data_IF_277877922630
#
_entry.id   IF_277877922630
#
_cell.length_a   1.000
_cell.length_b   1.000
_cell.length_c   1.000
_cell.angle_alpha   90.00
_cell.angle_beta   90.00
_cell.angle_gamma   90.00
#
_symmetry.space_group_name_H-M   'P 1'
#
loop_
_entity.id
_entity.type
_entity.pdbx_description
1 polymer ?
#
# COMPACT_ATOMS: atom_id res chain seq x y z
N UNK A 1 -15.33 -28.75 -5.26
CA UNK A 1 -14.96 -27.34 -5.16
C UNK A 1 -15.98 -26.33 -6.47
N UNK A 2 -17.00 -25.60 -6.37
CA UNK A 2 -17.68 -25.19 -7.32
C UNK A 2 -17.10 -23.67 -7.74
N UNK A 3 -17.29 -23.20 -9.19
CA UNK A 3 -16.86 -22.33 -9.58
C UNK A 3 -18.32 -21.47 -10.06
N UNK A 4 -18.00 -20.34 -9.59
CA UNK A 4 -19.68 -19.27 -9.97
C UNK A 4 -19.20 -17.93 -10.40
N UNK A 5 -19.75 -17.36 -11.55
CA UNK A 5 -19.30 -15.55 -11.37
C UNK A 5 -19.59 -15.05 -10.45
N UNK A 6 -18.71 -14.10 -10.56
CA UNK A 6 -18.32 -12.85 -9.40
C UNK A 6 -19.81 -12.09 -9.35
N UNK A 7 -20.56 -11.63 -10.24
CA UNK A 7 -21.85 -11.60 -9.98
C UNK A 7 -23.31 -12.24 -10.00
N UNK A 8 -22.82 -13.44 -9.62
CA UNK A 8 -23.89 -14.73 -8.99
C UNK A 8 -23.42 -14.83 -7.79
N UNK A 9 -22.00 -14.65 -7.13
CA UNK A 9 -21.54 -15.40 -6.31
C UNK A 9 -22.56 -14.64 -4.69
N UNK A 10 -23.01 -15.96 -3.61
CA UNK A 10 -23.51 -15.99 -3.21
C UNK A 10 -22.15 -15.09 -1.88
N UNK A 11 -23.32 -14.59 -0.57
CA UNK A 11 -22.41 -13.98 0.28
C UNK A 11 -21.48 -15.12 1.11
N UNK A 12 -20.38 -15.06 1.72
CA UNK A 12 -19.76 -15.64 2.56
C UNK A 12 -20.21 -16.83 3.40
N UNK A 13 -19.63 -17.95 3.33
CA UNK A 13 -19.70 -19.63 3.37
C UNK A 13 -20.51 -20.42 2.90
N UNK A 14 -20.50 -20.18 1.63
CA UNK A 14 -21.23 -21.02 0.36
C UNK A 14 -20.39 -22.60 0.02
N UNK A 15 -19.01 -22.48 0.09
CA UNK A 15 -18.05 -23.51 -0.51
C UNK A 15 -17.88 -22.73 -2.33
N UNK A 16 -18.29 -21.77 -2.47
CA UNK A 16 -18.23 -21.15 -3.75
C UNK A 16 -16.71 -20.53 -3.96
N UNK A 17 -16.46 -20.27 -4.87
CA UNK A 17 -15.39 -19.40 -5.41
C UNK A 17 -15.40 -18.42 -6.59
N UNK A 18 -15.30 -17.02 -5.89
CA UNK A 18 -16.08 -15.96 -7.23
C UNK A 18 -14.76 -15.66 -7.60
N UNK A 19 -15.24 -16.40 -9.31
CA UNK A 19 -14.77 -15.89 -10.26
C UNK A 19 -14.34 -14.30 -11.12
N UNK A 20 -13.52 -13.68 -11.03
CA UNK A 20 -13.40 -12.31 -11.41
C UNK A 20 -13.76 -12.26 -13.09
N UNK A 21 -14.61 -11.66 -13.94
CA UNK A 21 -14.10 -11.68 -15.08
C UNK A 21 -13.37 -9.93 -15.36
N UNK A 22 -13.16 -9.71 -17.39
CA UNK A 22 -12.99 -8.77 -17.38
C UNK A 22 -12.95 -6.80 -16.89
N UNK A 23 -14.02 -6.71 -16.34
CA UNK A 23 -14.66 -5.68 -15.68
C UNK A 23 -13.90 -5.73 -14.81
N UNK A 24 -14.03 -6.55 -13.93
CA UNK A 24 -13.20 -6.76 -12.12
C UNK A 24 -11.62 -6.51 -12.33
N UNK A 25 -11.25 -6.59 -13.36
CA UNK A 25 -10.20 -6.39 -13.45
C UNK A 25 -9.25 -5.13 -13.87
N UNK A 26 -10.43 -3.85 -14.67
CA UNK A 26 -10.26 -2.88 -14.88
C UNK A 26 -10.79 -2.31 -14.07
N UNK A 27 -11.58 -2.93 -12.69
CA UNK A 27 -11.69 -2.05 -11.54
C UNK A 27 -10.28 -2.03 -10.10
N UNK A 28 -9.84 -3.47 -10.57
CA UNK A 28 -8.84 -3.47 -9.45
C UNK A 28 -7.36 -3.21 -10.23
N UNK A 29 -7.36 -3.00 -11.83
CA UNK A 29 -6.34 -1.85 -12.23
C UNK A 29 -6.55 -0.44 -11.72
N UNK A 30 -7.52 0.10 -11.73
CA UNK A 30 -7.72 1.60 -11.15
C UNK A 30 -7.53 2.01 -10.02
N UNK A 31 -7.60 0.87 -9.51
CA UNK A 31 -7.49 0.97 -7.81
C UNK A 31 -5.54 1.14 -7.64
N UNK A 32 -5.35 -0.39 -8.00
CA UNK A 32 -4.01 0.01 -7.76
C UNK A 32 -2.74 0.59 -8.45
N UNK A 33 -3.86 1.47 -9.65
CA UNK A 33 -2.54 2.34 -10.41
C UNK A 33 -2.66 3.92 -9.24
N UNK A 34 -3.84 4.27 -8.70
CA UNK A 34 -4.10 5.42 -7.98
C UNK A 34 -3.19 4.96 -6.87
N UNK A 35 -3.36 3.89 -5.85
CA UNK A 35 -2.39 3.10 -5.19
C UNK A 35 -1.00 3.85 -5.44
N UNK A 36 -0.23 3.46 -6.71
CA UNK A 36 1.05 3.50 -6.84
C UNK A 36 1.00 5.00 -6.81
N UNK A 37 0.47 5.64 -7.07
CA UNK A 37 0.62 7.12 -7.81
C UNK A 37 0.38 7.89 -6.46
N UNK A 38 -0.36 7.47 -5.66
CA UNK A 38 0.04 7.53 -4.12
C UNK A 38 1.29 8.04 -3.72
N UNK A 39 2.02 6.64 -3.43
CA UNK A 39 3.12 6.30 -3.76
C UNK A 39 4.30 6.87 -4.32
N UNK A 40 4.41 7.21 -5.57
CA UNK A 40 4.66 8.44 -6.35
C UNK A 40 5.12 9.45 -5.79
N UNK A 41 3.61 10.05 -5.24
CA UNK A 41 3.55 11.75 -4.77
C UNK A 41 4.53 11.65 -3.32
N UNK A 42 4.43 10.56 -2.74
CA UNK A 42 5.25 10.80 -1.41
C UNK A 42 6.77 10.74 -1.42
N UNK A 43 7.11 10.19 -2.83
CA UNK A 43 8.87 10.42 -3.15
C UNK A 43 9.42 11.61 -2.79
N UNK A 44 9.01 12.37 -2.99
CA UNK A 44 9.69 14.19 -2.69
C UNK A 44 9.49 14.60 -1.62
N UNK A 45 8.15 14.52 -0.48
CA UNK A 45 8.01 14.71 0.74
C UNK A 45 9.02 13.34 1.67
N UNK A 46 9.44 12.17 1.52
CA UNK A 46 10.04 11.87 2.13
C UNK A 46 11.74 12.18 2.61
N UNK A 47 11.59 13.04 3.72
CA UNK A 47 13.18 13.77 4.08
C UNK A 47 13.28 13.87 4.89
N UNK A 48 14.16 14.03 6.14
CA UNK A 48 14.87 14.86 6.86
C UNK A 48 13.75 15.86 7.96
N UNK A 49 13.26 15.73 9.08
CA UNK A 49 12.63 16.73 9.39
C UNK A 49 11.25 16.43 9.44
N UNK A 50 10.18 15.91 8.21
CA UNK A 50 8.95 15.32 7.79
C UNK A 50 8.82 14.55 8.89
N UNK A 51 7.21 14.94 9.72
CA UNK A 51 6.99 13.94 10.40
C UNK A 51 5.85 12.58 9.53
N UNK A 52 6.11 11.63 10.24
CA UNK A 52 5.03 10.47 9.59
C UNK A 52 3.75 10.74 9.26
N UNK A 53 3.14 11.76 9.98
CA UNK A 53 1.90 11.98 10.70
C UNK A 53 1.38 13.10 9.47
N UNK A 54 2.92 13.80 8.94
CA UNK A 54 2.47 14.74 7.53
C UNK A 54 2.46 13.76 6.65
N UNK A 55 3.21 12.83 6.14
CA UNK A 55 2.87 11.70 5.13
C UNK A 55 1.58 11.06 5.02
N UNK A 56 0.57 11.17 6.29
CA UNK A 56 -0.51 10.78 6.65
C UNK A 56 -1.34 11.24 5.70
N UNK A 57 -1.20 12.69 6.09
CA UNK A 57 -1.99 14.15 5.92
C UNK A 57 -2.32 14.17 3.84
N UNK A 58 -0.63 13.78 3.91
CA UNK A 58 -0.88 14.17 2.19
C UNK A 58 -1.39 12.79 1.48
N UNK A 59 -1.08 11.83 1.77
CA UNK A 59 -1.96 10.43 1.43
C UNK A 59 -3.20 10.66 1.81
N UNK A 60 -3.93 11.41 2.96
CA UNK A 60 -5.20 11.30 2.37
C UNK A 60 -5.74 12.36 2.37
N UNK A 61 -5.20 13.34 1.76
CA UNK A 61 -5.76 14.06 0.76
C UNK A 61 -5.92 14.14 -0.16
N UNK A 62 -4.64 13.05 -0.82
CA UNK A 62 -4.56 12.90 -2.10
C UNK A 62 -5.66 12.19 -2.62
N UNK A 63 -5.89 11.14 -1.48
CA UNK A 63 -7.00 9.84 -1.57
C UNK A 63 -8.31 10.64 -1.88
N UNK A 64 -8.40 11.45 -1.18
CA UNK A 64 -10.21 12.59 -1.31
C UNK A 64 -10.33 12.84 -2.29
N UNK A 65 -8.80 13.81 -2.71
CA UNK A 65 -9.08 14.59 -4.01
C UNK A 65 -9.48 13.62 -5.56
N UNK A 66 -8.86 12.25 -5.65
CA UNK A 66 -9.31 11.64 -6.45
C UNK A 66 -10.41 10.63 -6.42
N UNK A 67 -11.11 10.74 -5.29
CA UNK A 67 -12.41 9.73 -5.09
C UNK A 67 -12.01 9.03 -4.41
N UNK A 68 -11.07 8.46 -4.03
CA UNK A 68 -10.65 7.40 -3.34
C UNK A 68 -10.71 7.22 -1.91
N UNK A 69 -11.35 6.29 -0.93
CA UNK A 69 -10.99 6.02 0.44
C UNK A 69 -10.14 5.68 1.00
N UNK A 70 -9.02 6.16 2.44
CA UNK A 70 -8.21 5.08 2.71
C UNK A 70 -8.93 4.09 3.50
N UNK A 71 -8.41 2.75 2.97
CA UNK A 71 -9.00 1.54 3.72
C UNK A 71 -8.78 0.96 5.37
N UNK A 72 -7.79 1.63 5.46
CA UNK A 72 -7.11 1.54 7.07
C UNK A 72 -7.83 2.38 7.99
N UNK A 73 -8.75 3.66 7.23
CA UNK A 73 -9.03 4.78 8.14
C UNK A 73 -10.07 4.03 8.46
N UNK A 74 -10.41 4.28 9.94
CA UNK A 74 -11.67 3.54 11.08
C UNK A 74 -11.60 1.79 10.73
N UNK A 75 -10.69 1.72 10.02
CA UNK A 75 -10.66 -0.08 10.58
C UNK A 75 -10.59 -0.56 11.77
N UNK A 76 -11.32 -1.51 12.28
CA UNK A 76 -11.33 -1.61 13.95
C UNK A 76 -10.62 -0.60 15.15
N UNK A 77 -11.02 0.82 14.70
CA UNK A 77 -10.42 2.15 15.51
C UNK A 77 -9.33 2.25 15.36
N UNK A 78 -8.42 1.94 13.58
CA UNK A 78 -7.28 2.78 13.46
C UNK A 78 -7.54 4.35 13.18
N UNK A 79 -7.40 5.31 13.46
CA UNK A 79 -7.23 6.56 13.32
C UNK A 79 -6.60 7.26 12.06
N UNK A 80 -5.29 6.60 10.89
CA UNK A 80 -4.75 6.64 10.20
C UNK A 80 -4.97 6.66 8.76
N UNK A 81 -4.33 6.82 7.75
CA UNK A 81 -4.79 6.61 6.24
C UNK A 81 -3.90 5.82 5.57
N UNK A 82 -2.76 6.15 6.24
CA UNK A 82 -1.76 4.69 5.64
C UNK A 82 -0.80 4.22 6.70
N UNK A 83 -0.04 3.43 6.88
CA UNK A 83 1.19 2.61 7.70
C UNK A 83 2.23 2.99 7.61
N UNK A 84 3.05 3.43 8.34
CA UNK A 84 4.91 4.15 8.30
C UNK A 84 5.47 3.27 9.15
N UNK A 85 6.34 2.86 8.32
CA UNK A 85 7.06 1.54 9.44
C UNK A 85 8.90 1.99 9.41
N UNK A 86 9.21 2.30 10.22
CA UNK A 86 10.72 3.05 10.42
C UNK A 86 11.68 1.99 10.52
N UNK A 87 12.52 1.70 10.12
CA UNK A 87 13.84 0.99 10.92
C UNK A 87 13.35 -0.52 11.33
N UNK A 88 13.39 -0.43 11.87
CA UNK A 88 13.30 -1.87 12.63
C UNK A 88 11.69 -2.74 12.87
N UNK A 89 10.99 -1.45 12.58
CA UNK A 89 9.33 -1.86 12.66
C UNK A 89 9.36 -2.32 11.58
N UNK A 90 8.53 -3.65 11.44
CA UNK A 90 8.31 -4.88 10.63
C UNK A 90 7.29 -4.27 9.71
N UNK A 91 6.32 -3.88 10.12
CA UNK A 91 4.98 -3.60 9.24
C UNK A 91 3.70 -2.84 10.42
N UNK A 92 2.88 -2.18 10.19
CA UNK A 92 1.63 -1.10 10.86
C UNK A 92 2.23 -0.41 11.75
N UNK A 93 3.42 0.31 11.61
CA UNK A 93 3.75 1.44 12.41
C UNK A 93 2.54 2.55 11.85
N UNK A 94 2.53 3.20 12.94
CA UNK A 94 1.45 3.96 13.18
C UNK A 94 1.83 5.25 12.82
N UNK A 95 1.50 6.13 12.10
CA UNK A 95 1.79 7.95 11.52
C UNK A 95 1.60 8.80 12.54
N UNK A 96 3.19 9.26 13.17
CA UNK A 96 3.06 10.15 14.58
C UNK A 96 3.38 11.87 14.26
N UNK A 97 4.07 12.11 15.21
CA UNK A 97 4.89 13.46 14.88
C UNK A 97 6.26 13.71 15.56
N UNK A 98 7.01 12.01 15.00
CA UNK A 98 8.08 12.60 15.37
C UNK A 98 8.71 12.36 13.75
N UNK A 99 9.83 13.88 13.97
CA UNK A 99 10.67 13.49 12.47
C UNK A 99 11.70 12.61 12.20
N UNK A 100 11.40 12.16 10.85
CA UNK A 100 12.09 11.42 9.82
C UNK A 100 13.58 11.98 10.01
N UNK A 101 14.36 11.38 10.45
CA UNK A 101 16.05 11.67 10.36
C UNK A 101 17.34 10.70 9.18
N UNK A 102 17.91 11.96 9.32
CA UNK A 102 18.82 11.19 7.68
C UNK A 102 19.34 9.80 8.17
N UNK A 103 19.41 8.71 7.34
CA UNK A 103 19.99 7.80 7.48
C UNK A 103 18.50 6.96 7.89
N UNK A 104 17.32 6.74 8.26
CA UNK A 104 16.36 6.68 8.25
C UNK A 104 15.99 5.60 7.11
N UNK A 105 15.33 4.52 6.80
CA UNK A 105 14.64 3.87 6.00
C UNK A 105 13.27 3.55 6.72
N UNK A 106 12.36 3.93 5.71
CA UNK A 106 10.54 3.93 5.92
C UNK A 106 10.00 2.86 4.70
N UNK A 107 9.35 2.14 5.33
CA UNK A 107 8.00 1.50 4.85
C UNK A 107 6.70 2.54 4.66
N UNK A 108 5.78 2.79 3.46
CA UNK A 108 4.97 3.59 3.61
C UNK A 108 4.24 2.41 2.85
N UNK A 109 2.84 2.04 3.50
CA UNK A 109 1.93 1.34 3.11
C UNK A 109 0.69 1.70 3.33
N UNK A 110 0.08 1.92 1.78
CA UNK A 110 -1.13 2.56 1.51
C UNK A 110 -2.10 1.27 0.53
N UNK A 111 -3.38 1.62 1.08
CA UNK A 111 -4.12 0.79 0.90
C UNK A 111 -5.35 1.81 0.52
N UNK A 112 -5.93 2.44 -1.05
CA UNK A 112 -6.89 3.00 -1.28
C UNK A 112 -8.40 1.86 -1.85
N UNK A 113 -9.36 2.47 -1.58
CA UNK A 113 -10.48 1.96 -2.40
C UNK A 113 -11.00 2.80 -3.30
N UNK A 114 -11.51 2.66 -4.27
CA UNK A 114 -11.87 2.64 -5.93
C UNK A 114 -13.05 2.39 -6.29
N UNK A 115 -14.04 2.53 -6.27
CA UNK A 115 -15.31 2.17 -6.61
C UNK A 115 -15.48 0.25 -6.03
N UNK A 116 -15.26 0.44 -4.45
CA UNK A 116 -15.23 -1.36 -3.80
C UNK A 116 -14.35 -1.63 -4.16
N UNK A 117 -13.44 -1.62 -5.20
CA UNK A 117 -12.17 -2.05 -5.49
C UNK A 117 -11.03 -1.87 -4.27
N UNK A 118 -9.80 -2.39 -3.87
CA UNK A 118 -8.82 -2.18 -3.05
C UNK A 118 -7.30 -2.69 -3.84
N UNK A 119 -6.72 -1.13 -4.07
CA UNK A 119 -5.46 -0.97 -4.34
C UNK A 119 -4.66 -1.16 -3.01
N UNK A 120 -3.42 -2.26 -2.78
CA UNK A 120 -2.86 -2.11 -1.98
C UNK A 120 -1.38 -2.58 -2.48
N UNK A 121 -0.43 -1.54 -1.92
CA UNK A 121 1.13 -1.48 -2.12
C UNK A 121 1.69 -0.85 -0.92
N UNK A 122 2.90 -1.54 -0.62
CA UNK A 122 4.15 -0.61 -0.14
C UNK A 122 5.48 -0.30 -0.52
N UNK A 123 6.14 0.20 -0.34
CA UNK A 123 7.21 1.08 -0.72
C UNK A 123 8.24 1.08 0.25
N UNK A 124 9.70 1.27 0.18
CA UNK A 124 11.01 1.68 0.69
C UNK A 124 11.29 2.99 0.45
N UNK A 125 11.55 3.89 1.23
CA UNK A 125 11.90 5.07 0.80
C UNK A 125 13.35 4.96 1.61
N UNK A 126 14.30 5.97 1.04
CA UNK A 126 16.02 6.09 2.33
C UNK A 126 15.21 7.93 2.54
N UNK A 127 15.56 8.07 3.71
CA UNK A 127 15.53 9.54 4.40
C UNK A 127 17.17 10.10 4.37
N UNK A 128 17.44 10.55 3.77
CA UNK A 128 18.44 11.07 2.96
C UNK A 128 19.43 10.19 2.14
N UNK A 129 20.64 9.96 2.74
CA UNK A 129 22.06 9.79 2.96
C UNK A 129 21.71 8.02 3.57
N UNK A 130 21.07 6.88 3.27
CA UNK A 130 20.76 5.66 3.91
C UNK A 130 22.32 4.85 4.42
N UNK A 131 22.66 4.27 5.13
CA UNK A 131 24.12 2.85 4.78
C UNK A 131 23.71 2.06 3.93
N UNK A 132 24.82 1.66 3.38
CA UNK A 132 24.86 0.95 2.14
C UNK A 132 24.07 -0.51 2.21
N UNK A 133 24.44 -1.10 3.38
CA UNK A 133 23.44 -2.48 4.22
C UNK A 133 21.97 -1.82 4.21
N UNK A 134 21.43 -0.98 4.22
CA UNK A 134 20.13 -0.45 4.17
C UNK A 134 19.68 -0.45 2.97
N UNK A 135 20.34 0.31 2.08
CA UNK A 135 19.97 0.13 0.64
C UNK A 135 19.75 -1.34 0.03
N UNK A 136 21.05 -2.33 0.36
CA UNK A 136 21.12 -3.18 -0.42
C UNK A 136 19.84 -4.25 -0.04
N UNK A 137 19.81 -3.79 1.56
CA UNK A 137 17.73 -4.85 1.93
C UNK A 137 16.88 -4.14 1.11
N UNK A 138 16.68 -2.72 1.24
CA UNK A 138 15.78 -2.38 0.38
C UNK A 138 15.95 -2.89 -1.74
N UNK A 139 17.01 -3.26 -1.98
CA UNK A 139 17.39 -3.52 -3.44
C UNK A 139 17.09 -5.18 -3.63
N UNK A 140 17.69 -6.17 -2.45
CA UNK A 140 17.32 -7.59 -2.42
C UNK A 140 15.62 -7.76 -2.62
N UNK A 141 15.19 -6.98 -1.62
CA UNK A 141 13.58 -7.04 -1.14
C UNK A 141 13.24 -6.50 -2.29
N UNK A 142 12.73 -5.57 -3.05
CA UNK A 142 12.43 -5.35 -3.85
C UNK A 142 12.65 -6.09 -5.19
N UNK A 143 14.11 -6.64 -5.36
CA UNK A 143 14.15 -7.97 -6.62
C UNK A 143 13.83 -8.88 -6.67
N UNK A 144 13.47 -9.30 -5.40
CA UNK A 144 12.45 -10.80 -4.55
C UNK A 144 11.05 -10.95 -4.95
N UNK A 145 10.15 -9.44 -5.11
CA UNK A 145 9.08 -9.22 -4.97
C UNK A 145 8.84 -9.71 -6.68
N UNK A 146 9.83 -8.57 -7.58
CA UNK A 146 9.43 -8.91 -8.92
C UNK A 146 9.56 -10.49 -9.10
N UNK A 147 10.62 -11.53 -8.45
CA UNK A 147 10.89 -12.25 -8.70
C UNK A 147 9.62 -13.35 -8.61
N UNK A 148 8.86 -13.02 -7.25
CA UNK A 148 7.47 -13.33 -6.68
C UNK A 148 6.29 -12.99 -7.88
N UNK A 149 6.62 -11.97 -8.24
CA UNK A 149 5.37 -11.49 -9.29
C UNK A 149 5.86 -12.41 -10.38
N UNK A 150 7.08 -12.68 -11.19
CA UNK A 150 6.89 -13.57 -12.19
C UNK A 150 6.70 -14.80 -12.17
N UNK A 151 6.68 -15.45 -11.35
CA UNK A 151 6.82 -17.08 -11.08
C UNK A 151 5.17 -17.02 -11.09
N UNK A 152 4.44 -16.20 -10.51
CA UNK A 152 2.42 -16.73 -10.96
C UNK A 152 1.93 -16.65 -12.08
N UNK A 153 1.62 -17.65 -12.23
CA UNK A 153 0.61 -18.48 -13.26
C UNK A 153 -0.31 -19.61 -12.63
N UNK A 154 -0.91 -19.91 -13.67
CA UNK A 154 -2.36 -20.92 -13.58
C UNK A 154 -1.72 -22.19 -13.18
N UNK A 155 -2.23 -22.87 -11.85
CA UNK A 155 -1.54 -24.02 -11.36
C UNK A 155 -0.55 -23.86 -10.30
#
# INVERSE_FOLDING_TARGET
>A
MTFVEASLAPGRKTGQIKLHGPADFEGMRKAGRLTAEALDMLIDEVRPGVTTGRLDELAFQFAMDHGAYPAPLDYRGYRKSICTSINHVVCHGIPDDKPLREGDIVNIDVTLIVDGWHGDSSRMYGVGAIPRRAERLIDVTYESLLRGIAAVKPG
#
